data_IF_508885105437
#
_entry.id   IF_508885105437
#
_cell.length_a   1.000
_cell.length_b   1.000
_cell.length_c   1.000
_cell.angle_alpha   90.00
_cell.angle_beta   90.00
_cell.angle_gamma   90.00
#
_symmetry.space_group_name_H-M   'P 1'
#
loop_
_entity.id
_entity.type
_entity.pdbx_description
1 polymer ?
#
# COMPACT_ATOMS: atom_id res chain seq x y z
N UNK A 1 4.22 -13.92 18.32
CA UNK A 1 4.91 -13.22 17.06
C UNK A 1 5.44 -13.49 15.71
N UNK A 2 5.00 -13.50 14.60
CA UNK A 2 6.18 -13.76 13.80
C UNK A 2 7.81 -13.22 13.65
N UNK A 3 8.35 -13.90 13.81
CA UNK A 3 9.82 -13.27 13.80
C UNK A 3 10.43 -13.15 12.72
N UNK A 4 10.12 -13.69 11.68
CA UNK A 4 10.36 -13.25 10.27
C UNK A 4 9.78 -12.48 10.12
N UNK A 5 8.35 -12.00 10.08
CA UNK A 5 7.93 -10.05 9.88
C UNK A 5 8.32 -9.31 10.69
N UNK A 6 8.68 -9.26 11.60
CA UNK A 6 9.67 -8.26 12.70
C UNK A 6 10.81 -8.01 11.85
N UNK A 7 11.68 -9.20 11.48
CA UNK A 7 12.65 -8.98 10.84
C UNK A 7 12.72 -8.02 9.68
N UNK A 8 11.96 -8.63 8.83
CA UNK A 8 11.38 -7.87 7.84
C UNK A 8 10.91 -6.45 7.72
N UNK A 9 10.17 -5.99 8.47
CA UNK A 9 9.75 -4.79 9.15
C UNK A 9 10.90 -3.81 9.66
N UNK A 10 11.66 -4.27 10.63
CA UNK A 10 12.74 -4.07 11.07
C UNK A 10 14.34 -3.59 9.92
N UNK A 11 14.03 -4.68 9.01
CA UNK A 11 15.24 -4.10 7.71
C UNK A 11 14.17 -2.80 6.66
N UNK A 12 12.97 -2.87 6.61
CA UNK A 12 12.69 -1.70 6.24
C UNK A 12 12.99 -0.35 6.75
N UNK A 13 12.80 -0.56 8.14
CA UNK A 13 13.06 0.83 8.96
C UNK A 13 14.38 1.37 8.98
N UNK A 14 15.44 0.78 9.01
CA UNK A 14 16.65 0.96 9.08
C UNK A 14 17.48 1.24 7.61
N UNK A 15 16.46 1.32 6.50
CA UNK A 15 16.61 1.76 5.48
C UNK A 15 15.72 3.14 4.98
N UNK A 16 15.39 3.66 6.20
CA UNK A 16 14.32 4.74 5.68
C UNK A 16 14.87 5.89 6.70
N UNK A 17 14.79 7.08 6.45
CA UNK A 17 15.00 8.46 7.08
C UNK A 17 13.31 8.90 7.29
N UNK A 18 12.53 8.38 7.51
CA UNK A 18 11.03 8.47 8.35
C UNK A 18 11.26 7.68 9.25
N UNK A 19 11.17 8.26 10.46
CA UNK A 19 10.73 7.77 11.85
C UNK A 19 9.63 7.12 12.03
N UNK A 20 9.70 5.53 11.49
CA UNK A 20 8.33 4.55 12.02
C UNK A 20 8.60 3.61 13.22
N UNK A 21 7.51 3.79 13.81
CA UNK A 21 6.89 3.26 14.43
C UNK A 21 6.07 2.01 14.10
N UNK A 22 6.65 0.56 14.41
CA UNK A 22 5.21 -0.30 14.54
C UNK A 22 4.97 -1.62 15.78
N UNK A 23 3.68 -1.38 15.70
CA UNK A 23 2.89 -1.81 16.93
C UNK A 23 2.16 -3.21 16.85
N UNK A 24 2.94 -4.31 17.26
CA UNK A 24 2.93 -5.51 16.98
C UNK A 24 1.10 -5.99 17.87
N UNK A 25 0.68 -7.08 17.37
CA UNK A 25 -0.41 -8.12 17.92
C UNK A 25 -0.47 -8.03 19.45
N UNK A 26 1.13 -8.37 19.87
CA UNK A 26 1.22 -8.90 21.19
C UNK A 26 1.32 -7.63 22.33
N UNK A 27 1.20 -6.22 21.47
CA UNK A 27 1.27 -4.97 22.26
C UNK A 27 2.65 -4.76 22.20
N UNK A 28 3.62 -5.86 22.04
CA UNK A 28 5.18 -5.11 22.07
C UNK A 28 5.30 -4.00 20.91
N UNK A 29 6.16 -2.86 20.74
CA UNK A 29 6.53 -2.14 19.89
C UNK A 29 7.82 -1.96 19.50
N UNK A 30 8.44 -1.57 17.89
CA UNK A 30 9.95 -1.20 17.78
C UNK A 30 9.95 0.49 17.01
N UNK A 31 10.98 1.20 16.89
CA UNK A 31 10.69 2.34 16.49
C UNK A 31 12.45 2.27 15.90
N UNK A 32 12.70 3.02 14.76
CA UNK A 32 14.05 2.99 13.94
C UNK A 32 15.02 3.92 14.14
N UNK A 33 13.90 4.90 14.76
CA UNK A 33 14.94 6.73 15.65
C UNK A 33 14.58 7.11 16.93
N UNK A 34 15.22 7.98 17.40
CA UNK A 34 15.05 8.26 18.79
C UNK A 34 14.15 9.40 18.88
N UNK A 35 13.55 10.01 18.34
CA UNK A 35 12.96 10.65 17.75
C UNK A 35 11.24 10.59 17.73
N UNK A 36 10.17 11.78 17.76
CA UNK A 36 8.54 11.42 17.68
C UNK A 36 8.69 10.63 16.56
N UNK A 37 7.46 9.46 16.30
CA UNK A 37 7.17 8.91 14.78
C UNK A 37 6.48 9.84 13.89
N UNK A 38 7.23 9.84 12.36
CA UNK A 38 6.09 10.75 11.52
C UNK A 38 5.22 9.75 11.11
N UNK A 39 5.00 8.54 11.23
CA UNK A 39 3.56 7.35 11.43
C UNK A 39 4.18 6.07 12.20
N UNK A 40 3.09 5.98 12.44
CA UNK A 40 2.53 4.46 13.22
C UNK A 40 2.06 3.25 12.54
N UNK A 41 2.12 2.42 12.08
CA UNK A 41 1.91 1.19 11.88
C UNK A 41 1.39 -0.12 12.78
N UNK A 42 0.26 -0.04 12.75
CA UNK A 42 -0.13 -0.77 13.53
C UNK A 42 -0.65 -2.51 13.04
N UNK A 43 -0.05 -3.55 13.60
CA UNK A 43 -0.19 -4.88 13.29
C UNK A 43 -1.19 -5.56 13.99
N UNK A 44 -2.47 -5.11 13.61
CA UNK A 44 -3.58 -6.33 14.73
C UNK A 44 -3.29 -7.75 14.97
N UNK A 45 -2.93 -8.36 13.92
CA UNK A 45 -3.26 -9.99 13.97
C UNK A 45 -1.88 -10.62 13.47
N UNK A 46 -1.75 -12.02 13.57
CA UNK A 46 -0.94 -12.71 12.70
C UNK A 46 -1.13 -13.39 10.99
N UNK A 47 -2.50 -12.71 11.24
CA UNK A 47 -2.85 -12.65 9.31
C UNK A 47 -1.89 -11.74 8.66
N UNK A 48 -2.50 -10.64 9.07
CA UNK A 48 -1.75 -9.23 8.65
C UNK A 48 -0.32 -9.70 8.00
N UNK A 49 0.76 -9.98 9.13
CA UNK A 49 1.95 -10.19 9.07
C UNK A 49 2.36 -10.96 7.94
N UNK A 50 1.48 -12.78 7.56
CA UNK A 50 1.40 -13.54 7.03
C UNK A 50 0.92 -13.11 5.36
N UNK A 51 0.63 -12.35 5.61
CA UNK A 51 0.02 -11.75 4.09
C UNK A 51 0.74 -10.73 3.55
N UNK A 52 1.56 -10.08 4.62
CA UNK A 52 2.84 -9.05 4.06
C UNK A 52 3.89 -10.31 3.42
N UNK A 53 4.15 -11.37 4.27
CA UNK A 53 5.10 -11.97 3.86
C UNK A 53 4.99 -12.87 2.67
N UNK A 54 4.02 -13.03 2.34
CA UNK A 54 3.37 -13.73 1.48
C UNK A 54 3.16 -12.96 0.07
N UNK A 55 2.59 -11.90 0.17
CA UNK A 55 2.49 -11.03 -1.04
C UNK A 55 3.12 -9.92 -0.83
N UNK A 56 4.51 -9.64 -0.17
CA UNK A 56 4.82 -8.00 0.14
C UNK A 56 3.94 -6.93 0.04
N UNK A 57 4.09 -6.01 -0.79
CA UNK A 57 3.14 -4.51 -0.43
C UNK A 57 1.77 -4.28 -0.65
N UNK A 58 1.68 -5.88 -1.80
CA UNK A 58 -0.03 -6.26 -2.10
C UNK A 58 -0.56 -6.97 -0.83
N UNK A 59 0.22 -7.30 -0.48
CA UNK A 59 -0.56 -8.30 0.85
C UNK A 59 -0.13 -6.73 2.43
N UNK A 60 0.31 -6.19 1.88
CA UNK A 60 0.53 -4.59 3.32
C UNK A 60 -1.16 -3.90 2.95
N UNK A 61 -1.09 -3.89 1.84
CA UNK A 61 -2.46 -3.17 0.84
C UNK A 61 -3.60 -3.92 1.01
N UNK A 62 -3.68 -5.22 1.15
CA UNK A 62 -4.86 -5.91 1.39
C UNK A 62 -5.18 -6.04 2.89
N UNK A 63 -4.21 -6.07 3.77
CA UNK A 63 -4.57 -6.25 4.94
C UNK A 63 -4.48 -4.49 5.82
N UNK A 64 -4.42 -3.55 5.26
CA UNK A 64 -4.41 -2.26 5.06
C UNK A 64 -6.17 -1.94 4.94
N UNK A 65 -6.36 -2.65 3.86
CA UNK A 65 -8.12 -2.59 3.15
C UNK A 65 -8.66 -2.97 4.26
N UNK A 66 -8.31 -4.38 4.41
CA UNK A 66 -9.39 -5.14 5.39
C UNK A 66 -9.10 -4.80 7.30
N UNK A 67 -9.07 -3.80 7.16
CA UNK A 67 -7.96 -2.98 9.08
C UNK A 67 -7.09 -4.25 9.67
N UNK A 68 -6.91 -5.30 9.29
CA UNK A 68 -5.80 -6.03 9.60
C UNK A 68 -4.63 -5.32 10.11
N UNK A 69 -4.00 -4.01 9.48
CA UNK A 69 -3.19 -3.34 9.48
C UNK A 69 -3.84 -1.81 9.09
N UNK A 70 -2.94 -0.91 10.00
CA UNK A 70 -3.52 0.32 9.99
C UNK A 70 -2.32 1.69 10.45
N UNK A 71 -2.60 2.92 9.82
CA UNK A 71 -1.59 3.63 9.93
C UNK A 71 -2.11 4.85 10.37
N UNK A 72 -1.53 5.29 11.76
CA UNK A 72 -1.27 6.67 12.05
C UNK A 72 -0.73 7.55 12.19
N UNK A 73 -0.57 8.90 11.67
CA UNK A 73 0.52 9.57 11.08
C UNK A 73 0.42 9.93 9.43
N UNK A 74 1.37 10.18 8.65
CA UNK A 74 1.18 10.55 7.47
C UNK A 74 1.51 9.17 6.95
N UNK A 75 0.68 8.66 5.85
CA UNK A 75 0.42 7.83 5.03
C UNK A 75 1.22 7.46 3.63
N UNK A 76 1.67 9.14 3.37
CA UNK A 76 2.44 9.16 2.25
C UNK A 76 4.38 8.83 2.71
N UNK A 77 4.45 9.32 4.46
CA UNK A 77 5.52 8.69 4.99
C UNK A 77 6.21 7.31 4.88
N UNK A 78 4.35 6.38 5.70
CA UNK A 78 4.82 5.46 5.01
C UNK A 78 4.64 4.55 3.65
N UNK A 79 3.90 5.02 2.53
CA UNK A 79 5.05 4.66 1.26
C UNK A 79 6.18 5.17 1.44
N UNK A 80 7.04 6.45 1.32
CA UNK A 80 8.35 6.25 1.56
C UNK A 80 8.96 5.86 2.17
N UNK A 81 8.86 5.40 3.14
CA UNK A 81 9.39 3.64 3.93
C UNK A 81 9.50 2.96 3.25
N UNK A 82 8.44 2.47 3.04
CA UNK A 82 8.12 1.38 1.59
C UNK A 82 9.43 1.42 0.38
N UNK A 83 9.01 2.73 -0.28
CA UNK A 83 10.09 2.79 -1.25
C UNK A 83 11.60 2.77 -0.87
N UNK A 84 12.11 3.43 -0.05
CA UNK A 84 13.33 3.61 0.34
C UNK A 84 13.61 2.08 0.54
N UNK A 85 12.89 1.28 1.05
CA UNK A 85 13.65 0.26 1.38
C UNK A 85 13.50 -0.88 0.31
N UNK A 86 13.10 -0.56 -0.84
CA UNK A 86 12.72 -1.37 -2.37
C UNK A 86 11.30 -2.28 -2.15
N UNK A 87 10.62 -1.59 -1.23
CA UNK A 87 9.80 -3.02 -1.08
C UNK A 87 8.52 -2.90 -1.69
N UNK A 88 8.66 -1.81 -2.45
CA UNK A 88 7.51 -1.69 -4.12
C UNK A 88 8.00 -2.69 -5.22
N UNK A 89 9.69 -3.63 -4.81
CA UNK A 89 10.22 -4.76 -5.94
C UNK A 89 9.48 -5.44 -6.61
N UNK A 90 10.30 -6.38 -7.04
CA UNK A 90 9.37 -7.46 -7.72
C UNK A 90 8.76 -8.03 -7.15
N UNK A 91 7.19 -8.80 -7.84
CA UNK A 91 6.33 -9.22 -6.89
C UNK A 91 6.46 -10.96 -6.26
N UNK A 92 6.13 -10.73 -5.43
CA UNK A 92 6.42 -12.48 -4.76
C UNK A 92 5.74 -13.52 -6.39
N UNK A 93 6.34 -14.66 -6.17
CA UNK A 93 6.37 -16.12 -7.07
C UNK A 93 4.75 -16.28 -6.46
N UNK A 94 4.09 -15.74 -4.96
CA UNK A 94 2.19 -15.62 -5.18
C UNK A 94 1.55 -15.01 -5.47
N UNK A 95 2.14 -13.80 -5.77
CA UNK A 95 1.74 -12.32 -6.93
C UNK A 95 1.50 -12.68 -8.37
N UNK A 96 3.40 -13.32 -8.54
CA UNK A 96 3.06 -13.57 -9.80
C UNK A 96 1.81 -14.90 -10.67
N UNK A 97 1.87 -16.15 -9.81
CA UNK A 97 0.68 -16.93 -9.53
C UNK A 97 -0.84 -16.49 -10.09
N UNK A 98 -1.09 -15.29 -8.81
CA UNK A 98 -1.86 -14.71 -8.99
C UNK A 98 -2.66 -13.60 -10.04
N UNK A 99 -1.53 -13.45 -10.52
CA UNK A 99 -1.91 -11.84 -11.72
C UNK A 99 -1.64 -13.33 -13.06
N UNK A 100 -1.28 -14.23 -13.10
CA UNK A 100 -1.14 -14.80 -14.12
C UNK A 100 -3.08 -15.31 -14.27
N UNK A 101 -3.26 -15.81 -13.11
CA UNK A 101 -4.82 -16.18 -12.99
C UNK A 101 -5.75 -15.02 -12.97
N UNK A 102 -5.64 -14.12 -12.85
CA UNK A 102 -6.24 -12.58 -12.96
C UNK A 102 -6.22 -12.56 -14.32
N UNK A 103 -5.28 -12.79 -15.07
CA UNK A 103 -5.02 -12.39 -17.15
C UNK A 103 -5.93 -13.50 -17.58
N UNK A 104 -5.53 -14.14 -16.77
CA UNK A 104 -7.11 -15.66 -17.73
C UNK A 104 -7.98 -15.89 -17.51
N UNK A 105 -8.82 -14.82 -16.49
CA UNK A 105 -9.71 -14.56 -15.93
C UNK A 105 -10.70 -13.27 -16.69
N UNK A 106 -10.05 -12.45 -16.51
CA UNK A 106 -10.22 -10.97 -16.67
C UNK A 106 -8.89 -9.67 -17.90
N UNK A 107 -8.93 -11.15 -18.80
CA UNK A 107 -7.76 -9.75 -19.77
C UNK A 107 -8.64 -9.30 -20.53
N UNK A 108 -7.99 -8.01 -21.39
CA UNK A 108 -8.42 -7.39 -21.66
C UNK A 108 -8.48 -7.70 -23.67
N UNK A 109 -8.92 -9.26 -23.74
CA UNK A 109 -8.29 -10.13 -25.16
C UNK A 109 -10.09 -9.63 -26.14
N UNK A 110 -11.14 -9.47 -25.12
CA UNK A 110 -12.16 -9.46 -25.90
C UNK A 110 -12.71 -7.43 -25.97
N UNK A 111 -13.15 -7.17 -26.89
CA UNK A 111 -13.88 -5.42 -26.68
C UNK A 111 -14.39 -5.61 -25.50
N UNK A 112 -15.83 -6.65 -25.51
CA UNK A 112 -16.97 -7.13 -24.13
C UNK A 112 -16.31 -6.99 -22.87
N UNK A 113 -15.20 -7.55 -22.97
CA UNK A 113 -14.60 -7.95 -21.65
C UNK A 113 -13.34 -6.66 -21.37
N UNK A 114 -12.45 -5.60 -22.20
CA UNK A 114 -11.89 -4.54 -21.68
C UNK A 114 -13.02 -3.61 -21.29
N UNK A 115 -14.25 -3.44 -21.80
CA UNK A 115 -14.91 -2.12 -21.48
C UNK A 115 -15.79 -2.52 -20.06
N UNK A 116 -16.00 -3.93 -19.64
CA UNK A 116 -16.26 -4.09 -18.31
C UNK A 116 -15.08 -4.18 -17.70
N UNK A 117 -13.99 -4.31 -17.80
CA UNK A 117 -12.48 -4.25 -16.78
C UNK A 117 -11.98 -2.47 -16.15
N UNK A 118 -12.78 -1.70 -17.92
CA UNK A 118 -12.80 -0.36 -17.39
C UNK A 118 -13.12 0.39 -16.84
N UNK A 119 -14.68 -0.04 -16.82
CA UNK A 119 -16.20 -0.19 -15.63
C UNK A 119 -15.81 -0.68 -14.27
N UNK A 120 -15.23 -1.23 -13.93
CA UNK A 120 -15.04 -1.88 -12.29
C UNK A 120 -14.03 -0.70 -12.15
N UNK A 121 -12.70 -0.54 -13.01
CA UNK A 121 -11.71 0.18 -12.60
C UNK A 121 -11.46 1.72 -12.71
N UNK A 122 -12.47 2.29 -13.25
CA UNK A 122 -12.65 3.49 -13.36
C UNK A 122 -14.26 3.93 -13.78
N UNK A 123 -14.98 2.73 -12.94
CA UNK A 123 -16.66 3.50 -13.12
C UNK A 123 -16.96 4.71 -11.60
N UNK A 124 -16.33 5.17 -11.33
CA UNK A 124 -17.10 6.57 -10.65
C UNK A 124 -17.11 7.57 -11.57
N UNK A 125 -18.56 8.14 -11.29
CA UNK A 125 -18.73 8.99 -12.66
C UNK A 125 -18.31 10.42 -12.14
N UNK A 126 -18.66 11.52 -13.25
CA UNK A 126 -18.66 12.50 -12.68
C UNK A 126 -18.56 13.46 -11.36
N UNK A 127 -19.82 12.81 -10.66
CA UNK A 127 -20.08 13.09 -9.82
C UNK A 127 -19.05 12.71 -8.15
N UNK A 128 -18.19 11.91 -8.36
CA UNK A 128 -17.81 11.35 -7.38
C UNK A 128 -16.24 12.64 -7.95
N UNK A 129 -16.04 12.32 -9.07
CA UNK A 129 -14.60 13.36 -9.19
C UNK A 129 -14.63 14.60 -8.65
N UNK A 130 -15.59 15.34 -8.94
CA UNK A 130 -16.22 16.21 -9.01
C UNK A 130 -15.77 17.05 -7.12
N UNK A 131 -15.65 16.21 -6.80
CA UNK A 131 -15.66 16.35 -4.94
C UNK A 131 -14.35 16.36 -4.72
N UNK A 132 -12.96 16.51 -5.88
CA UNK A 132 -11.73 16.32 -5.54
C UNK A 132 -11.00 17.20 -6.25
N UNK A 133 -11.62 16.85 -7.27
CA UNK A 133 -10.98 17.78 -8.78
C UNK A 133 -11.11 19.32 -8.30
N UNK A 134 -10.16 20.17 -9.26
CA UNK A 134 -10.54 21.31 -9.53
C UNK A 134 -11.40 21.57 -10.26
N UNK A 135 -12.37 22.62 -10.30
CA UNK A 135 -13.83 23.13 -10.75
C UNK A 135 -13.69 23.34 -12.17
N UNK A 136 -12.31 24.19 -13.08
CA UNK A 136 -12.12 24.68 -13.72
C UNK A 136 -11.75 23.59 -15.06
N UNK A 137 -10.94 22.80 -14.50
CA UNK A 137 -10.18 21.47 -15.45
C UNK A 137 -10.98 20.60 -15.36
N UNK A 138 -11.52 19.73 -14.04
CA UNK A 138 -11.16 18.68 -13.27
C UNK A 138 -10.32 18.16 -13.77
N UNK A 139 -9.11 18.42 -13.79
CA UNK A 139 -8.14 17.89 -14.23
C UNK A 139 -7.07 16.66 -13.30
N UNK A 140 -7.35 15.44 -13.47
CA UNK A 140 -7.02 14.26 -13.08
C UNK A 140 -5.61 13.72 -13.33
N UNK A 141 -4.92 14.65 -13.12
CA UNK A 141 -3.34 14.78 -13.45
C UNK A 141 -2.57 15.73 -12.91
N UNK A 142 -1.43 15.67 -13.06
CA UNK A 142 -0.25 16.31 -12.61
C UNK A 142 -0.25 17.77 -12.60
N UNK A 143 -0.57 19.04 -10.92
CA UNK A 143 -0.48 20.36 -11.10
C UNK A 143 1.26 20.41 -11.41
N UNK A 144 0.96 22.17 -11.89
CA UNK A 144 1.83 23.17 -12.01
C UNK A 144 2.08 24.05 -10.34
N UNK A 145 3.13 23.78 -9.88
CA UNK A 145 2.88 25.16 -8.88
C UNK A 145 4.42 26.00 -8.85
N UNK A 146 4.29 26.87 -9.32
CA UNK A 146 5.33 27.82 -8.98
C UNK A 146 6.00 28.48 -7.80
N UNK A 147 5.26 28.29 -7.42
CA UNK A 147 6.51 28.86 -5.48
C UNK A 147 6.59 27.52 -5.01
N UNK A 148 6.58 26.22 -5.36
CA UNK A 148 6.89 25.10 -4.83
C UNK A 148 8.34 24.90 -4.24
#
# INVERSE_FOLDING_TARGET
MNTQFKKTMEEIGAKTQVCLRLVFADGSSWQNHQRTPDVTIFIRNGRAAWRVLLFGHVGFLEAYFNGDIDVEGSLAHAFRAGMDAGFDGEPTFLVKVRNWWHELRYSNASISQAKANARFHYGPGQDFYREWLDEAGMAYTCSWFTDG
#
